data_IF_662701171334
#
_entry.id   IF_662701171334
#
_cell.length_a   1.000
_cell.length_b   1.000
_cell.length_c   1.000
_cell.angle_alpha   90.00
_cell.angle_beta   90.00
_cell.angle_gamma   90.00
#
_symmetry.space_group_name_H-M   'P 1'
#
loop_
_entity.id
_entity.type
_entity.pdbx_description
1 polymer ?
#
# COMPACT_ATOMS: atom_id res chain seq x y z
N UNK A 1 14.80 -17.87 -7.79
CA UNK A 1 13.39 -18.54 -8.17
C UNK A 1 12.56 -17.43 -7.82
N UNK A 2 12.25 -17.08 -8.70
CA UNK A 2 11.51 -15.89 -9.12
C UNK A 2 9.87 -16.36 -8.77
N UNK A 3 9.25 -15.87 -7.78
CA UNK A 3 7.86 -16.17 -7.41
C UNK A 3 6.97 -15.69 -8.86
N UNK A 4 6.36 -16.45 -9.73
CA UNK A 4 5.31 -15.46 -10.40
C UNK A 4 4.13 -15.12 -9.97
N UNK A 5 4.15 -14.41 -9.10
CA UNK A 5 2.87 -13.83 -8.46
C UNK A 5 2.96 -12.38 -8.51
N UNK A 6 3.99 -11.92 -8.61
CA UNK A 6 4.14 -10.36 -8.52
C UNK A 6 3.99 -9.76 -10.45
N UNK A 7 3.72 -10.70 -11.46
CA UNK A 7 3.17 -10.70 -12.79
C UNK A 7 1.73 -10.22 -12.74
N UNK A 8 1.13 -9.94 -12.24
CA UNK A 8 -0.42 -10.22 -12.22
C UNK A 8 -1.22 -8.65 -11.59
N UNK A 9 0.28 -7.66 -11.11
CA UNK A 9 -0.31 -6.28 -10.42
C UNK A 9 0.16 -5.35 -11.59
N UNK A 10 0.42 -5.83 -13.09
CA UNK A 10 1.14 -4.97 -13.97
C UNK A 10 -0.08 -4.30 -14.99
N UNK A 11 -1.39 -3.74 -14.03
CA UNK A 11 -1.71 -2.47 -14.59
C UNK A 11 -2.55 -1.55 -13.88
N UNK A 12 -1.60 -0.52 -13.71
CA UNK A 12 -1.47 0.63 -13.20
C UNK A 12 -2.80 1.07 -12.66
N UNK A 13 -3.59 2.31 -11.88
CA UNK A 13 -4.62 2.67 -10.88
C UNK A 13 -5.74 2.23 -10.22
N UNK A 14 -5.01 0.87 -9.66
CA UNK A 14 -5.31 0.31 -8.55
C UNK A 14 -4.61 0.03 -7.15
N UNK A 15 -4.83 0.15 -5.83
CA UNK A 15 -4.37 -0.20 -4.90
C UNK A 15 -4.58 -1.87 -4.96
N UNK A 16 -3.60 -2.11 -4.89
CA UNK A 16 -3.40 -3.42 -4.65
C UNK A 16 -4.64 -4.35 -3.35
N UNK A 17 -5.33 -5.76 -3.64
CA UNK A 17 -5.75 -5.52 -2.70
C UNK A 17 -5.85 -5.70 -0.99
N UNK A 18 -4.73 -6.01 -1.04
CA UNK A 18 -3.67 -6.10 0.01
C UNK A 18 -2.99 -4.98 0.68
N UNK A 19 -2.32 -4.10 -0.22
CA UNK A 19 -2.52 -2.69 0.11
C UNK A 19 -3.33 -2.33 0.92
N UNK A 20 -4.72 -2.66 -0.04
CA UNK A 20 -5.36 -1.46 0.48
C UNK A 20 -6.25 -2.06 2.16
N UNK A 21 -5.87 -3.41 2.81
CA UNK A 21 -6.05 -3.88 3.73
C UNK A 21 -5.00 -3.46 4.96
N UNK A 22 -3.70 -3.76 4.23
CA UNK A 22 -2.73 -2.67 5.07
C UNK A 22 -3.55 -1.35 5.51
N UNK A 23 -3.51 -0.68 4.24
CA UNK A 23 -3.64 0.96 4.65
C UNK A 23 -4.78 1.06 5.76
N UNK A 24 -6.10 0.00 5.20
CA UNK A 24 -7.38 0.20 6.13
C UNK A 24 -6.98 -0.19 7.74
N UNK A 25 -6.33 -0.89 7.85
CA UNK A 25 -5.84 -1.49 9.30
C UNK A 25 -5.28 -0.38 9.72
N UNK A 26 -4.18 0.43 9.42
CA UNK A 26 -3.12 1.42 9.06
C UNK A 26 -4.13 2.65 10.31
N UNK A 27 -4.18 2.60 9.26
CA UNK A 27 -5.19 3.82 9.90
C UNK A 27 -6.54 3.66 10.42
N UNK A 28 -7.43 2.46 10.95
CA UNK A 28 -8.13 1.76 12.30
C UNK A 28 -7.06 1.78 13.19
N UNK A 29 -5.93 1.28 13.59
CA UNK A 29 -5.01 1.36 14.46
C UNK A 29 -4.20 3.18 14.83
N UNK A 30 -4.60 4.10 13.74
CA UNK A 30 -3.39 5.17 14.22
C UNK A 30 -2.02 4.92 14.18
N UNK A 31 -2.02 4.05 12.91
CA UNK A 31 -0.26 3.62 12.90
C UNK A 31 0.14 3.73 11.43
N UNK A 32 1.62 4.27 11.33
CA UNK A 32 2.11 4.63 9.69
C UNK A 32 1.92 3.87 9.21
N UNK A 33 1.89 3.26 8.04
CA UNK A 33 2.47 2.62 6.75
C UNK A 33 3.72 2.70 6.50
N UNK A 34 4.81 1.57 7.07
CA UNK A 34 6.28 1.95 6.54
C UNK A 34 6.43 0.91 5.78
N UNK A 35 6.98 1.90 3.89
CA UNK A 35 6.85 1.02 3.25
C UNK A 35 8.09 1.17 2.13
N UNK A 36 8.56 0.19 1.92
CA UNK A 36 10.10 0.57 0.78
C UNK A 36 9.19 0.45 -1.22
N UNK A 37 8.06 -0.08 -1.02
CA UNK A 37 6.75 0.25 -2.27
C UNK A 37 6.23 1.36 -2.75
N UNK A 38 5.99 2.32 -3.66
CA UNK A 38 5.05 2.85 -4.36
C UNK A 38 4.53 2.87 -4.62
N UNK A 39 3.39 1.86 -4.20
CA UNK A 39 2.28 1.45 -4.62
C UNK A 39 1.09 1.92 -3.40
N UNK A 40 2.03 2.62 -2.45
CA UNK A 40 1.11 3.24 -1.26
C UNK A 40 0.90 4.83 -1.78
N UNK A 41 1.41 5.29 -2.55
CA UNK A 41 1.49 7.01 -3.59
C UNK A 41 0.03 7.03 -3.44
N UNK A 42 -0.55 6.70 -4.26
CA UNK A 42 -1.94 6.77 -4.44
C UNK A 42 -3.04 7.03 -3.19
N UNK A 43 -2.63 6.66 -2.32
CA UNK A 43 -3.07 6.72 -0.95
C UNK A 43 -2.63 7.94 -0.09
N UNK A 44 -1.42 9.07 -0.57
CA UNK A 44 -1.23 10.19 0.13
C UNK A 44 -2.29 10.94 0.23
N UNK A 45 -2.72 11.64 1.06
CA UNK A 45 -3.75 12.87 2.00
C UNK A 45 -4.98 12.25 2.16
N UNK A 46 -5.14 10.87 2.34
CA UNK A 46 -5.94 9.75 2.75
C UNK A 46 -6.24 10.36 4.59
N UNK A 47 -7.30 10.90 4.52
CA UNK A 47 -7.51 11.56 6.56
C UNK A 47 -7.25 10.18 7.40
N UNK A 48 -6.23 10.34 8.18
CA UNK A 48 -6.06 9.29 9.15
C UNK A 48 -4.95 7.94 8.89
N UNK A 49 -4.18 7.86 7.50
CA UNK A 49 -3.78 7.73 6.65
C UNK A 49 -1.94 8.25 6.63
N UNK A 50 -0.55 7.88 7.59
CA UNK A 50 0.35 8.12 7.22
C UNK A 50 1.45 7.63 6.51
N UNK A 51 1.94 7.87 5.85
CA UNK A 51 2.91 7.14 4.76
C UNK A 51 4.44 6.94 4.94
N UNK A 52 5.28 6.30 5.58
CA UNK A 52 6.50 6.57 5.63
C UNK A 52 7.16 6.03 4.95
N UNK A 53 8.58 6.44 4.17
CA UNK A 53 9.15 5.88 3.26
C UNK A 53 10.31 5.41 3.70
N UNK A 54 11.09 4.01 3.39
CA UNK A 54 12.37 3.98 3.80
C UNK A 54 13.08 2.96 2.76
#
# INVERSE_FOLDING_TARGET
RTSGADHLAEAGRRVGVNDLWIAASAAAYKLPVITQDNDFDILEGVAGLVIVRV
#
